data_IF_197209669790
#
_entry.id   IF_197209669790
#
_cell.length_a   1.000
_cell.length_b   1.000
_cell.length_c   1.000
_cell.angle_alpha   90.00
_cell.angle_beta   90.00
_cell.angle_gamma   90.00
#
_symmetry.space_group_name_H-M   'P 1'
#
loop_
_entity.id
_entity.type
_entity.pdbx_description
1 polymer ?
#
# COMPACT_ATOMS: atom_id res chain seq x y z
N UNK A 1 -26.10 -26.98 10.36
CA UNK A 1 -24.52 -26.52 9.96
C UNK A 1 -23.91 -28.21 9.42
N UNK A 2 -24.60 -29.71 10.10
CA UNK A 2 -24.74 -30.99 9.23
C UNK A 2 -24.62 -30.71 7.96
N UNK A 3 -25.26 -30.05 7.16
CA UNK A 3 -25.97 -30.31 5.70
C UNK A 3 -24.56 -29.92 5.10
N UNK A 4 -24.14 -28.56 5.62
CA UNK A 4 -22.76 -27.93 4.56
C UNK A 4 -21.38 -29.16 4.62
N UNK A 5 -21.51 -29.58 5.72
CA UNK A 5 -20.38 -30.17 6.14
C UNK A 5 -20.14 -31.85 4.86
N UNK A 6 -21.73 -32.17 4.89
CA UNK A 6 -21.78 -33.39 4.02
C UNK A 6 -21.31 -32.90 2.09
N UNK A 7 -21.39 -31.70 2.09
CA UNK A 7 -21.47 -30.94 0.82
C UNK A 7 -20.68 -30.65 0.25
N UNK A 8 -20.22 -29.93 0.96
CA UNK A 8 -18.97 -29.67 0.82
C UNK A 8 -17.69 -30.50 0.19
N UNK A 9 -17.14 -31.61 0.92
CA UNK A 9 -16.29 -32.46 0.19
C UNK A 9 -16.69 -32.74 -0.94
N UNK A 10 -17.45 -32.48 -1.49
CA UNK A 10 -18.62 -33.02 -3.16
C UNK A 10 -17.80 -32.11 -4.22
N UNK A 11 -17.93 -31.31 -3.32
CA UNK A 11 -17.38 -30.04 -4.99
C UNK A 11 -15.74 -29.65 -4.44
N UNK A 12 -15.37 -29.90 -6.03
CA UNK A 12 -14.22 -29.73 -6.41
C UNK A 12 -13.29 -28.70 -6.01
N UNK A 13 -13.63 -27.49 -5.76
CA UNK A 13 -12.96 -26.39 -5.90
C UNK A 13 -13.48 -25.28 -4.34
N UNK A 14 -12.95 -24.38 -4.33
CA UNK A 14 -13.09 -23.24 -3.37
C UNK A 14 -14.52 -22.27 -3.66
N UNK A 15 -14.67 -22.15 -5.28
CA UNK A 15 -15.38 -21.28 -5.68
C UNK A 15 -16.87 -21.99 -5.95
N UNK A 16 -16.84 -23.98 -6.51
CA UNK A 16 -18.20 -24.09 -6.05
C UNK A 16 -18.64 -24.68 -4.92
N UNK A 17 -18.22 -24.21 -3.48
CA UNK A 17 -18.50 -24.62 -2.22
C UNK A 17 -18.91 -23.11 -1.76
N UNK A 18 -18.52 -21.84 -2.13
CA UNK A 18 -18.76 -20.53 -2.11
C UNK A 18 -20.64 -20.55 -2.89
N UNK A 19 -20.45 -20.76 -4.11
CA UNK A 19 -21.73 -20.90 -4.85
C UNK A 19 -22.46 -21.44 -4.10
N UNK A 20 -22.29 -22.82 -3.78
CA UNK A 20 -23.24 -23.46 -2.93
C UNK A 20 -23.51 -23.24 -1.32
N UNK A 21 -22.55 -22.33 -0.56
CA UNK A 21 -23.20 -21.67 0.06
C UNK A 21 -24.11 -20.42 0.01
N UNK A 22 -23.42 -19.28 -0.98
CA UNK A 22 -24.07 -18.44 -0.96
C UNK A 22 -25.52 -18.82 -2.07
N UNK A 23 -25.94 -19.67 -3.04
CA UNK A 23 -27.27 -19.76 -2.99
C UNK A 23 -28.19 -20.74 -1.87
N UNK A 24 -27.75 -21.14 -0.93
CA UNK A 24 -28.10 -21.49 0.53
C UNK A 24 -29.01 -20.33 1.20
N UNK A 25 -27.95 -19.50 1.67
CA UNK A 25 -28.01 -18.01 1.86
C UNK A 25 -29.23 -17.39 1.79
N UNK A 26 -29.07 -16.92 0.28
CA UNK A 26 -30.07 -16.45 -0.72
C UNK A 26 -31.49 -16.70 -0.57
N UNK A 27 -31.63 -18.22 -0.64
CA UNK A 27 -32.96 -18.84 -0.44
C UNK A 27 -33.64 -18.65 0.95
N UNK A 28 -33.20 -18.45 1.97
CA UNK A 28 -33.44 -18.11 3.45
C UNK A 28 -33.69 -16.83 3.29
N UNK A 29 -33.46 -15.45 2.35
CA UNK A 29 -33.70 -14.32 2.31
C UNK A 29 -34.54 -14.04 2.27
N UNK A 30 -35.49 -14.75 0.60
CA UNK A 30 -37.22 -15.13 -0.14
C UNK A 30 -37.90 -15.05 0.52
N UNK A 31 -38.79 -14.36 0.91
CA UNK A 31 -39.92 -14.15 2.01
C UNK A 31 -40.90 -15.58 1.55
N UNK A 32 -40.68 -16.79 2.17
CA UNK A 32 -41.11 -18.06 2.08
C UNK A 32 -43.15 -18.26 2.55
N UNK A 33 -43.67 -18.53 2.35
CA UNK A 33 -45.41 -18.65 2.41
C UNK A 33 -45.26 -18.45 3.91
N UNK A 34 -44.67 -19.38 4.67
CA UNK A 34 -44.96 -19.84 6.01
C UNK A 34 -43.49 -19.42 6.53
N UNK A 35 -44.18 -18.40 7.14
CA UNK A 35 -43.30 -17.32 7.86
C UNK A 35 -42.67 -18.01 9.69
N UNK A 36 -41.57 -18.13 9.61
CA UNK A 36 -40.99 -18.29 10.85
C UNK A 36 -39.30 -18.14 10.93
N UNK A 37 -38.46 -17.98 9.86
CA UNK A 37 -37.02 -17.96 10.03
C UNK A 37 -36.62 -16.68 9.75
N UNK A 38 -35.68 -16.07 10.59
CA UNK A 38 -35.22 -14.46 10.12
C UNK A 38 -33.92 -14.52 9.02
N UNK A 39 -33.85 -13.82 8.00
CA UNK A 39 -33.05 -13.81 7.05
C UNK A 39 -31.64 -13.92 7.47
N UNK A 40 -30.73 -15.09 7.00
CA UNK A 40 -29.47 -14.77 7.45
C UNK A 40 -28.48 -14.34 6.76
N UNK A 41 -27.07 -13.58 7.30
CA UNK A 41 -26.08 -12.94 6.33
C UNK A 41 -24.99 -12.99 6.29
N UNK A 42 -24.58 -14.99 6.87
CA UNK A 42 -23.82 -15.43 7.19
C UNK A 42 -22.19 -15.21 5.52
N UNK A 43 -23.22 -15.80 4.31
CA UNK A 43 -22.12 -14.80 3.15
C UNK A 43 -21.83 -13.41 3.19
N UNK A 44 -22.15 -12.43 3.57
CA UNK A 44 -21.97 -11.10 4.01
C UNK A 44 -20.80 -10.90 5.13
N UNK A 45 -21.06 -11.89 6.25
CA UNK A 45 -20.52 -11.71 7.23
C UNK A 45 -18.98 -12.55 7.06
N UNK A 46 -18.69 -13.49 6.49
CA UNK A 46 -18.00 -14.38 6.11
C UNK A 46 -17.03 -13.16 4.93
N UNK A 47 -17.72 -12.97 3.71
CA UNK A 47 -16.94 -11.66 3.21
C UNK A 47 -16.52 -10.31 4.27
N UNK A 48 -16.73 -9.99 4.75
CA UNK A 48 -16.63 -8.98 5.61
C UNK A 48 -15.15 -9.20 6.47
N UNK A 49 -15.82 -10.09 6.96
CA UNK A 49 -14.59 -10.79 7.81
C UNK A 49 -12.75 -11.03 7.04
N UNK A 50 -12.91 -11.61 6.12
CA UNK A 50 -11.95 -12.03 5.00
C UNK A 50 -11.83 -10.86 4.14
N UNK A 51 -12.46 -9.79 3.92
CA UNK A 51 -12.15 -8.94 3.12
C UNK A 51 -12.12 -7.72 3.59
N UNK A 52 -12.98 -7.57 4.38
CA UNK A 52 -12.77 -5.87 4.95
C UNK A 52 -11.16 -4.92 5.59
N UNK A 53 -11.14 -4.23 5.53
CA UNK A 53 -9.97 -3.81 5.91
C UNK A 53 -9.90 -4.04 7.72
N UNK A 54 -8.84 -4.02 8.47
CA UNK A 54 -8.52 -4.17 9.93
C UNK A 54 -8.42 -2.70 10.02
N UNK A 55 -8.93 -1.74 10.41
CA UNK A 55 -8.71 -0.88 10.80
C UNK A 55 -8.05 -0.68 12.50
N UNK A 56 -6.61 -0.19 12.84
CA UNK A 56 -5.84 0.18 13.57
C UNK A 56 -6.78 1.31 14.74
N UNK A 57 -7.54 1.07 15.45
CA UNK A 57 -8.52 2.42 16.08
C UNK A 57 -7.17 2.75 17.10
N UNK A 58 -6.07 2.80 17.50
CA UNK A 58 -5.47 3.64 18.08
C UNK A 58 -4.60 4.19 17.03
N UNK A 59 -4.60 4.18 15.72
CA UNK A 59 -3.74 5.45 15.02
C UNK A 59 -3.98 6.30 14.91
N UNK A 60 -6.02 6.49 14.58
CA UNK A 60 -7.09 7.51 14.24
C UNK A 60 -7.93 8.26 15.10
N UNK A 61 -7.99 8.05 16.99
CA UNK A 61 -8.42 8.40 17.65
C UNK A 61 -7.47 9.63 18.53
N UNK A 62 -6.46 9.51 18.49
CA UNK A 62 -5.47 10.59 19.01
C UNK A 62 -4.75 11.38 18.55
N UNK A 63 -4.61 12.85 18.60
CA UNK A 63 -4.20 13.71 17.99
C UNK A 63 -2.85 14.16 17.86
N UNK A 64 -2.37 12.77 19.00
CA UNK A 64 -0.55 13.03 19.34
C UNK A 64 0.03 11.92 18.76
N UNK A 65 -0.77 10.76 17.86
CA UNK A 65 0.34 9.64 17.43
C UNK A 65 0.73 10.31 16.37
N UNK A 66 2.20 9.58 16.16
CA UNK A 66 3.45 9.64 15.14
C UNK A 66 3.34 8.52 14.43
N UNK A 67 2.92 9.01 13.04
CA UNK A 67 3.16 8.03 11.73
C UNK A 67 4.42 8.20 11.14
N UNK A 68 4.66 6.88 10.31
CA UNK A 68 5.58 6.99 9.30
C UNK A 68 5.67 7.97 8.30
N UNK A 69 6.70 8.82 8.14
CA UNK A 69 6.90 9.94 7.21
C UNK A 69 6.68 9.34 5.48
N UNK A 70 5.83 10.09 4.52
CA UNK A 70 6.21 9.28 3.50
C UNK A 70 7.71 9.18 2.62
N UNK A 71 8.13 9.11 2.31
CA UNK A 71 9.73 8.64 1.62
C UNK A 71 10.68 8.00 2.47
N UNK A 72 10.41 7.86 3.77
CA UNK A 72 11.21 6.96 4.84
C UNK A 72 11.51 5.87 4.06
N UNK A 73 12.77 5.22 4.76
CA UNK A 73 13.24 3.87 4.81
C UNK A 73 12.70 3.08 5.91
N UNK A 74 12.15 1.51 5.15
CA UNK A 74 11.75 0.46 6.42
C UNK A 74 13.14 -0.20 6.29
N UNK A 75 13.70 -0.34 7.76
CA UNK A 75 14.76 -1.08 7.72
C UNK A 75 14.82 -2.50 7.45
N UNK A 76 13.63 -3.06 7.70
CA UNK A 76 13.98 -4.43 7.54
C UNK A 76 12.69 -5.07 6.51
N UNK A 77 12.68 -4.17 4.97
CA UNK A 77 12.09 -4.52 3.91
C UNK A 77 13.27 -5.32 2.72
N UNK A 78 14.23 -5.10 2.92
CA UNK A 78 15.30 -5.26 1.86
C UNK A 78 15.62 -6.79 1.67
N UNK A 79 14.91 -7.70 1.79
CA UNK A 79 15.60 -8.93 1.44
C UNK A 79 14.41 -9.91 1.13
N UNK A 80 14.74 -9.89 -0.63
CA UNK A 80 14.53 -11.03 -1.64
C UNK A 80 15.15 -12.15 -1.09
N UNK A 81 14.38 -13.31 -0.72
CA UNK A 81 14.63 -14.72 -0.70
C UNK A 81 13.82 -14.87 0.02
N UNK A 82 13.42 -16.38 0.39
CA UNK A 82 12.66 -16.72 0.77
C UNK A 82 13.40 -17.85 2.14
N UNK A 83 12.04 -18.10 3.34
CA UNK A 83 12.35 -18.93 4.87
C UNK A 83 12.42 -20.05 3.66
N UNK A 84 13.47 -20.56 3.46
CA UNK A 84 14.36 -21.89 3.54
C UNK A 84 14.51 -22.26 5.00
N UNK A 85 12.86 -23.60 5.58
CA UNK A 85 13.43 -24.35 6.78
C UNK A 85 14.58 -25.39 6.85
N UNK A 86 15.29 -25.24 7.84
CA UNK A 86 16.27 -26.08 7.73
C UNK A 86 17.23 -26.47 7.46
N UNK A 87 18.40 -26.56 7.92
CA UNK A 87 19.95 -27.25 8.16
C UNK A 87 20.80 -26.56 8.65
N UNK A 88 21.60 -27.03 9.97
CA UNK A 88 22.57 -27.32 10.45
C UNK A 88 23.59 -26.01 10.59
N UNK A 89 24.01 -25.87 12.02
CA UNK A 89 24.62 -24.78 12.36
C UNK A 89 26.01 -24.48 12.23
N UNK A 90 26.57 -23.37 10.93
CA UNK A 90 28.00 -22.84 10.52
C UNK A 90 27.70 -21.78 11.02
N UNK A 91 28.62 -21.77 11.92
CA UNK A 91 29.48 -20.52 12.74
C UNK A 91 29.31 -19.18 11.90
N UNK A 92 28.24 -18.12 12.51
CA UNK A 92 28.48 -16.57 11.08
C UNK A 92 29.55 -16.07 11.71
N UNK A 93 30.62 -15.79 10.97
CA UNK A 93 31.72 -14.57 11.28
C UNK A 93 30.86 -13.28 11.87
N UNK A 94 31.93 -12.61 12.50
CA UNK A 94 31.58 -11.54 13.51
C UNK A 94 31.84 -10.68 12.81
N UNK A 95 30.67 -9.62 11.64
CA UNK A 95 31.36 -8.39 11.56
C UNK A 95 30.35 -7.98 9.91
N UNK A 96 29.30 -9.00 9.56
CA UNK A 96 28.74 -8.65 8.12
C UNK A 96 27.63 -7.91 9.02
N UNK A 97 27.55 -6.49 9.01
CA UNK A 97 26.26 -5.82 8.51
C UNK A 97 25.43 -5.81 7.39
N UNK A 98 24.98 -7.28 7.15
CA UNK A 98 24.24 -7.40 6.26
C UNK A 98 22.64 -5.73 6.00
N UNK A 99 23.33 -4.71 5.45
CA UNK A 99 22.76 -4.00 5.23
C UNK A 99 21.31 -4.53 4.42
N UNK A 100 20.25 -4.72 5.37
CA UNK A 100 18.80 -5.22 4.50
C UNK A 100 18.32 -3.70 4.04
N UNK A 101 18.77 -3.70 2.93
CA UNK A 101 18.65 -2.54 2.02
C UNK A 101 16.76 -2.10 2.60
N UNK A 102 16.82 -1.15 2.98
CA UNK A 102 15.30 -0.98 3.41
C UNK A 102 14.98 -0.28 2.10
N UNK A 103 13.64 -0.80 1.74
CA UNK A 103 12.27 -0.31 0.71
C UNK A 103 11.65 1.14 1.47
N UNK A 104 11.93 1.77 0.24
CA UNK A 104 11.06 3.21 0.49
C UNK A 104 9.48 3.45 0.70
N UNK A 105 9.15 3.87 1.67
CA UNK A 105 7.89 4.25 1.96
C UNK A 105 6.60 5.20 0.89
N UNK A 106 6.61 4.72 -0.41
CA UNK A 106 6.13 5.54 -1.57
C UNK A 106 4.74 5.61 -1.30
N UNK A 107 4.34 7.12 -1.79
CA UNK A 107 3.13 7.49 -2.16
C UNK A 107 2.28 6.40 -3.37
N UNK A 108 1.03 6.07 -2.96
CA UNK A 108 0.03 5.15 -3.71
C UNK A 108 -0.91 6.05 -5.12
N UNK A 109 -0.30 5.61 -5.85
CA UNK A 109 -1.24 6.43 -7.01
C UNK A 109 -2.80 5.34 -7.02
N UNK A 110 -3.60 6.13 -6.82
CA UNK A 110 -5.10 6.03 -6.37
C UNK A 110 -5.74 5.22 -8.52
N UNK A 111 -5.33 5.92 -8.90
CA UNK A 111 -5.88 5.96 -10.37
C UNK A 111 -5.28 4.05 -10.80
N UNK A 112 -4.01 3.69 -10.52
CA UNK A 112 -3.23 2.48 -10.91
C UNK A 112 -2.89 1.39 -10.16
N UNK A 113 -4.09 1.57 -8.90
CA UNK A 113 -3.51 0.58 -7.82
C UNK A 113 -3.59 -0.58 -7.62
N UNK A 114 -4.31 -1.09 -8.81
CA UNK A 114 -4.39 -2.35 -9.16
C UNK A 114 -3.04 -3.16 -9.93
N UNK A 115 -2.25 -1.90 -10.22
CA UNK A 115 -1.05 -3.08 -10.45
C UNK A 115 0.01 -2.25 -9.85
N UNK A 116 -0.37 -1.90 -8.80
CA UNK A 116 0.98 -1.58 -7.60
C UNK A 116 1.31 -3.15 -7.12
N UNK A 117 2.94 -3.52 -7.10
CA UNK A 117 3.50 -4.65 -6.42
C UNK A 117 4.14 -4.02 -5.47
N UNK A 118 3.82 -4.49 -4.19
CA UNK A 118 5.47 -3.94 -3.30
C UNK A 118 6.54 -4.40 -2.66
N UNK A 119 6.71 -5.69 -3.92
CA UNK A 119 7.91 -6.25 -4.01
C UNK A 119 9.04 -5.28 -4.93
N UNK A 120 7.91 -4.79 -6.12
CA UNK A 120 9.16 -3.69 -7.03
C UNK A 120 9.41 -2.62 -6.42
N UNK A 121 8.57 -2.06 -5.24
CA UNK A 121 8.87 -0.67 -4.36
C UNK A 121 10.67 -0.77 -4.29
N UNK A 122 11.38 0.58 -5.08
CA UNK A 122 12.45 0.60 -4.63
C UNK A 122 13.06 0.79 -3.05
N UNK A 123 14.08 0.03 -3.51
CA UNK A 123 15.19 -0.21 -2.11
C UNK A 123 16.44 1.21 -1.93
N UNK A 124 16.33 1.95 -0.59
CA UNK A 124 17.88 2.73 -0.64
C UNK A 124 18.71 2.15 -1.20
N UNK A 125 19.13 1.35 -1.19
CA UNK A 125 20.61 0.22 -1.73
C UNK A 125 20.09 0.62 -4.08
N UNK A 126 19.37 0.21 -3.92
CA UNK A 126 18.90 0.17 -5.07
C UNK A 126 19.17 1.33 -6.14
N UNK A 127 18.47 2.65 -5.54
CA UNK A 127 18.54 4.09 -5.57
C UNK A 127 20.12 4.44 -5.71
N UNK A 128 20.62 4.21 -4.29
CA UNK A 128 22.29 4.68 -4.63
C UNK A 128 23.11 4.15 -5.77
N UNK A 129 22.69 2.88 -5.91
CA UNK A 129 23.63 2.02 -7.77
C UNK A 129 22.78 3.10 -8.76
N UNK A 130 21.71 3.53 -8.58
CA UNK A 130 21.00 3.94 -9.78
C UNK A 130 21.94 5.41 -9.91
N UNK A 131 22.03 6.10 -8.81
CA UNK A 131 22.40 7.77 -8.83
C UNK A 131 23.83 7.30 -8.79
N UNK A 132 24.86 6.57 -8.61
CA UNK A 132 25.97 6.16 -9.07
C UNK A 132 26.48 5.89 -10.29
N UNK A 133 25.68 5.24 -11.14
CA UNK A 133 25.49 5.08 -12.27
C UNK A 133 25.29 6.46 -13.16
N UNK A 134 24.39 6.89 -12.87
CA UNK A 134 24.06 8.04 -13.39
C UNK A 134 25.04 9.68 -13.37
N UNK A 135 25.92 9.60 -12.25
CA UNK A 135 26.91 10.52 -12.11
C UNK A 135 28.16 10.02 -12.63
N UNK A 136 28.43 8.93 -13.18
CA UNK A 136 29.43 8.49 -14.41
C UNK A 136 29.50 9.11 -15.71
N UNK A 137 28.37 9.08 -16.05
CA UNK A 137 27.81 9.89 -17.00
C UNK A 137 28.17 11.59 -16.65
N UNK A 138 28.13 12.06 -16.45
CA UNK A 138 27.65 13.54 -15.78
C UNK A 138 29.25 14.46 -15.62
N UNK A 139 30.30 13.81 -15.94
CA UNK A 139 31.42 14.46 -15.98
C UNK A 139 32.02 15.52 -16.44
N UNK A 140 31.17 15.93 -17.52
CA UNK A 140 31.47 16.92 -18.84
C UNK A 140 30.75 17.92 -19.08
N UNK A 141 29.67 18.50 -17.87
CA UNK A 141 29.23 19.55 -17.80
C UNK A 141 29.03 20.28 -16.49
N UNK A 142 30.19 20.73 -15.87
CA UNK A 142 30.60 21.61 -14.95
C UNK A 142 30.12 23.00 -14.81
N UNK A 143 28.83 23.40 -14.52
CA UNK A 143 28.32 24.26 -14.58
C UNK A 143 27.83 25.21 -13.53
N UNK A 144 28.11 25.81 -12.08
CA UNK A 144 27.72 26.72 -11.21
C UNK A 144 26.54 25.86 -10.93
N UNK A 145 26.25 24.42 -10.28
CA UNK A 145 24.57 24.34 -9.63
C UNK A 145 25.16 24.48 -8.17
N UNK A 146 23.93 25.03 -6.91
CA UNK A 146 24.55 24.31 -5.77
C UNK A 146 23.99 22.89 -5.13
N UNK A 147 24.91 22.23 -4.61
CA UNK A 147 24.92 20.99 -3.98
C UNK A 147 22.99 20.82 -4.16
N UNK A 148 22.62 21.32 -3.25
CA UNK A 148 21.29 21.03 -2.91
C UNK A 148 20.40 20.89 -4.46
N UNK A 149 20.31 21.58 -5.63
CA UNK A 149 19.75 21.81 -6.54
C UNK A 149 20.13 20.33 -8.05
N UNK A 150 21.35 20.15 -7.38
CA UNK A 150 22.18 19.03 -8.13
C UNK A 150 21.30 17.47 -7.71
N UNK A 151 21.06 17.36 -6.43
CA UNK A 151 21.03 16.62 -5.55
C UNK A 151 19.57 16.01 -6.06
N UNK A 152 18.53 17.54 -6.37
CA UNK A 152 17.13 17.00 -6.53
C UNK A 152 16.51 17.26 -8.05
N UNK A 153 18.01 16.98 -8.97
CA UNK A 153 17.31 16.43 -10.35
C UNK A 153 17.88 15.04 -10.50
N UNK A 154 18.72 14.54 -9.44
CA UNK A 154 19.47 13.37 -9.39
C UNK A 154 18.47 12.47 -9.53
N UNK A 155 17.63 12.46 -8.41
CA UNK A 155 16.11 11.63 -8.15
C UNK A 155 15.11 11.33 -9.43
N UNK A 156 15.38 12.29 -10.26
CA UNK A 156 14.86 12.26 -11.79
C UNK A 156 15.38 10.82 -12.76
N UNK A 157 16.39 10.51 -12.18
CA UNK A 157 16.95 9.56 -12.88
C UNK A 157 16.65 8.35 -12.13
N UNK A 158 16.14 8.24 -11.24
CA UNK A 158 16.00 6.99 -10.22
C UNK A 158 14.56 6.32 -11.03
N UNK A 159 14.32 5.02 -10.27
CA UNK A 159 13.09 4.52 -10.00
C UNK A 159 12.10 4.68 -8.70
N UNK A 160 12.56 6.07 -8.23
CA UNK A 160 11.76 6.89 -6.84
C UNK A 160 10.75 7.96 -8.00
N UNK A 161 11.58 8.30 -9.17
CA UNK A 161 11.08 9.34 -9.86
C UNK A 161 9.33 8.90 -10.31
N UNK A 162 8.78 8.28 -10.73
CA UNK A 162 6.90 7.96 -10.47
C UNK A 162 6.95 8.22 -9.29
N UNK A 163 7.16 8.00 -8.37
CA UNK A 163 6.13 8.16 -7.08
C UNK A 163 6.54 9.66 -6.50
N UNK A 164 7.29 10.29 -6.32
CA UNK A 164 7.79 11.83 -6.41
C UNK A 164 6.49 12.29 -7.11
N UNK A 165 6.17 12.10 -8.60
CA UNK A 165 5.62 12.95 -9.16
C UNK A 165 3.93 12.65 -8.78
N UNK A 166 3.57 11.80 -7.79
CA UNK A 166 2.62 11.06 -7.52
C UNK A 166 2.10 12.27 -6.22
N UNK A 167 3.43 12.64 -5.92
CA UNK A 167 3.21 13.52 -4.21
C UNK A 167 3.39 15.03 -5.04
N UNK A 168 4.00 15.03 -5.99
CA UNK A 168 3.89 16.48 -6.64
C UNK A 168 2.61 16.61 -6.90
N UNK A 169 1.54 16.03 -7.59
CA UNK A 169 0.51 16.01 -8.04
C UNK A 169 -0.49 16.38 -6.57
N UNK A 170 -0.19 15.31 -5.61
CA UNK A 170 -1.28 15.60 -4.60
C UNK A 170 -0.74 17.10 -3.58
N UNK A 171 0.30 17.04 -4.09
CA UNK A 171 0.43 19.00 -3.15
C UNK A 171 -0.19 19.90 -4.08
N UNK A 172 0.15 19.83 -5.62
CA UNK A 172 -0.30 20.34 -6.36
C UNK A 172 -2.06 21.45 -6.06
N UNK A 173 -2.73 19.91 -5.82
CA UNK A 173 -4.22 19.51 -5.61
C UNK A 173 -4.59 19.95 -4.53
N UNK A 174 -4.03 19.78 -2.92
CA UNK A 174 -3.80 20.64 -2.13
C UNK A 174 -4.03 21.98 -2.51
N UNK A 175 -2.97 22.81 -3.00
CA UNK A 175 -2.72 23.77 -3.09
C UNK A 175 -3.54 24.50 -3.71
N UNK A 176 -3.59 24.24 -4.70
CA UNK A 176 -5.29 24.32 -5.65
C UNK A 176 -6.73 24.61 -5.03
N UNK A 177 -6.87 23.71 -4.17
CA UNK A 177 -7.98 23.59 -2.91
C UNK A 177 -7.99 24.62 -2.17
N UNK A 178 -6.76 24.87 -1.21
CA UNK A 178 -6.68 25.55 -0.11
C UNK A 178 -6.87 27.51 -0.76
N UNK A 179 -6.12 27.55 -1.67
CA UNK A 179 -6.67 29.05 -2.55
C UNK A 179 -7.98 29.19 -2.67
N UNK A 180 -8.65 28.05 -3.41
CA UNK A 180 -9.99 28.30 -3.68
C UNK A 180 -11.02 28.52 -2.78
N UNK A 181 -10.28 28.21 -1.63
CA UNK A 181 -10.94 28.37 -0.27
C UNK A 181 -11.00 29.36 0.03
N UNK A 182 -9.62 30.30 -0.12
CA UNK A 182 -9.30 31.43 0.74
C UNK A 182 -10.10 32.40 -0.69
N UNK A 183 -9.88 31.97 -2.02
CA UNK A 183 -10.93 33.17 -2.36
C UNK A 183 -12.64 33.10 -1.93
N UNK A 184 -13.38 32.16 -1.57
CA UNK A 184 -14.63 31.62 -1.45
C UNK A 184 -14.60 32.80 -0.23
N UNK A 185 -13.78 32.63 1.09
CA UNK A 185 -14.01 33.47 1.77
C UNK A 185 -13.36 34.45 1.97
N UNK A 186 -12.34 34.96 1.08
CA UNK A 186 -12.60 36.66 0.66
C UNK A 186 -13.59 37.23 0.19
N UNK A 187 -14.36 36.70 -0.81
CA UNK A 187 -15.57 36.83 -1.43
C UNK A 187 -17.11 37.23 -0.82
N UNK A 188 -16.88 36.74 0.55
CA UNK A 188 -17.93 36.93 1.54
C UNK A 188 -17.82 37.94 2.37
N UNK A 189 -15.98 38.76 1.91
CA UNK A 189 -16.16 39.68 2.87
C UNK A 189 -16.65 40.86 1.88
N UNK A 190 -17.11 40.69 0.73
CA UNK A 190 -17.53 42.13 -0.04
C UNK A 190 -18.58 41.85 0.02
N UNK A 191 -19.66 41.52 0.45
CA UNK A 191 -21.11 41.23 -0.05
C UNK A 191 -21.84 41.52 1.52
N UNK A 192 -21.31 42.20 1.96
CA UNK A 192 -22.06 43.31 3.34
C UNK A 192 -21.77 44.20 3.75
#
# INVERSE_FOLDING_TARGET
>A
REALQGEFPKKRDSAQRWELLRARMERTRRPGATGKSAPCYADWEIMLQFCFPRLDINVSKGLGHLLKSPFSVHPKTGGAGGCTRGGSLGRAPRGDSRSLAGRISVPLDLQQLEQFDPFAVPTISSLCQELDAAGDDAEQEEGSETEPKRRARDYRKTSLAPYVRVFEQFVEDMERARRGELLRRSGTCWAQ
#
